data_IF_485384045523
#
_entry.id   IF_485384045523
#
_cell.length_a   1.000
_cell.length_b   1.000
_cell.length_c   1.000
_cell.angle_alpha   90.00
_cell.angle_beta   90.00
_cell.angle_gamma   90.00
#
_symmetry.space_group_name_H-M   'P 1'
#
loop_
_entity.id
_entity.type
_entity.pdbx_description
1 polymer ?
#
# COMPACT_ATOMS: atom_id res chain seq x y z
N UNK A 1 -4.57 14.33 -6.93
CA UNK A 1 -5.03 13.41 -5.59
C UNK A 1 -3.71 12.81 -4.98
N UNK A 2 -3.76 13.19 -3.94
CA UNK A 2 -2.53 12.84 -2.97
C UNK A 2 -2.88 11.20 -2.71
N UNK A 3 -2.50 10.15 -2.32
CA UNK A 3 -3.26 8.74 -1.82
C UNK A 3 -3.17 8.95 -0.29
N UNK A 4 -1.78 10.21 0.42
CA UNK A 4 -2.35 10.63 1.93
C UNK A 4 -3.14 11.11 1.97
N UNK A 5 -4.27 11.62 0.93
CA UNK A 5 -5.56 12.16 1.92
C UNK A 5 -7.12 11.39 1.40
N UNK A 6 -6.62 10.13 1.03
CA UNK A 6 -7.84 8.88 1.11
C UNK A 6 -8.01 8.37 2.46
N UNK A 7 -9.58 8.18 2.54
CA UNK A 7 -9.89 8.09 4.38
C UNK A 7 -9.43 6.32 4.31
N UNK A 8 -9.36 6.31 5.54
CA UNK A 8 -8.74 4.93 6.28
C UNK A 8 -9.07 3.61 5.60
N UNK A 9 -10.14 3.68 5.13
CA UNK A 9 -11.33 2.62 4.70
C UNK A 9 -10.59 2.23 3.34
N UNK A 10 -10.93 3.35 2.54
CA UNK A 10 -10.03 3.30 1.43
C UNK A 10 -9.29 2.96 0.70
N UNK A 11 -7.72 3.23 1.54
CA UNK A 11 -6.56 3.17 1.73
C UNK A 11 -6.23 1.49 1.62
N UNK A 12 -7.44 0.94 2.79
CA UNK A 12 -7.42 -0.51 2.86
C UNK A 12 -7.88 -1.50 1.81
N UNK A 13 -8.82 -0.75 0.93
CA UNK A 13 -9.50 -1.27 -0.27
C UNK A 13 -8.47 -1.27 -1.27
N UNK A 14 -7.94 -0.34 -1.29
CA UNK A 14 -6.95 0.01 -2.66
C UNK A 14 -5.57 -1.05 -1.88
N UNK A 15 -4.80 -1.32 -0.89
CA UNK A 15 -3.76 -2.36 -0.76
C UNK A 15 -4.66 -3.68 -1.00
N UNK A 16 -6.02 -3.95 -0.56
CA UNK A 16 -6.18 -5.20 -0.62
C UNK A 16 -6.33 -5.78 -2.44
N UNK A 17 -6.80 -4.68 -3.09
CA UNK A 17 -6.83 -4.84 -4.51
C UNK A 17 -5.52 -4.51 -5.32
N UNK A 18 -4.75 -3.90 -4.71
CA UNK A 18 -3.06 -4.37 -5.37
C UNK A 18 -2.41 -5.47 -4.77
N UNK A 19 -2.40 -5.70 -3.79
CA UNK A 19 -2.13 -7.13 -3.25
C UNK A 19 -2.98 -8.26 -4.12
N UNK A 20 -4.08 -8.51 -4.53
CA UNK A 20 -4.53 -9.04 -5.27
C UNK A 20 -4.07 -9.36 -6.52
N UNK A 21 -4.12 -7.98 -7.16
CA UNK A 21 -3.15 -8.06 -8.36
C UNK A 21 -2.57 -8.46 -8.59
N UNK A 22 -1.04 -8.10 -7.76
CA UNK A 22 0.18 -8.49 -7.44
C UNK A 22 0.06 -10.35 -7.82
N UNK A 23 -0.64 -11.02 -6.97
CA UNK A 23 -0.41 -12.03 -6.56
C UNK A 23 -1.50 -13.14 -8.03
N UNK A 24 -2.52 -12.14 -8.78
CA UNK A 24 -2.82 -12.74 -9.86
C UNK A 24 -1.60 -12.57 -10.89
N UNK A 25 -1.12 -11.56 -11.18
CA UNK A 25 0.15 -11.33 -11.96
C UNK A 25 1.28 -12.38 -11.67
N UNK A 26 1.70 -12.45 -10.57
CA UNK A 26 2.92 -13.58 -10.05
C UNK A 26 1.89 -15.08 -10.92
N UNK A 27 0.78 -15.29 -10.50
CA UNK A 27 0.44 -16.73 -11.11
C UNK A 27 0.25 -16.92 -12.42
N UNK A 28 0.20 -15.54 -13.39
CA UNK A 28 0.54 -15.56 -14.60
C UNK A 28 1.77 -15.76 -14.93
N UNK A 29 2.80 -15.36 -14.59
CA UNK A 29 4.02 -15.83 -14.60
C UNK A 29 4.38 -13.74 -15.44
N UNK A 30 3.52 -13.11 -14.85
CA UNK A 30 3.66 -11.41 -15.59
C UNK A 30 4.89 -10.89 -14.40
N UNK A 31 5.44 -11.16 -13.73
CA UNK A 31 6.51 -10.51 -12.76
C UNK A 31 7.46 -9.74 -13.48
N UNK A 32 7.43 -9.82 -14.43
CA UNK A 32 8.86 -8.99 -15.24
C UNK A 32 8.35 -8.15 -16.30
N UNK A 33 7.01 -7.62 -16.35
CA UNK A 33 6.13 -6.69 -16.87
C UNK A 33 6.29 -5.43 -15.72
N UNK A 34 6.55 -4.56 -16.63
CA UNK A 34 6.74 -2.85 -16.22
C UNK A 34 5.28 -2.75 -14.95
N UNK A 35 4.54 -2.98 -15.24
CA UNK A 35 2.88 -2.74 -14.37
C UNK A 35 3.35 -3.78 -12.81
N UNK A 36 4.00 -4.71 -13.10
CA UNK A 36 4.26 -5.42 -12.09
C UNK A 36 5.25 -4.70 -10.62
N UNK A 37 6.47 -3.95 -11.29
CA UNK A 37 6.98 -3.14 -10.28
C UNK A 37 6.17 -1.83 -9.80
N UNK A 38 5.93 -0.89 -10.57
CA UNK A 38 5.03 0.01 -10.31
C UNK A 38 3.72 -0.31 -9.21
N UNK A 39 3.29 -1.20 -9.56
CA UNK A 39 2.22 -1.93 -8.86
C UNK A 39 3.07 -2.51 -7.22
N UNK A 40 4.21 -2.66 -6.92
CA UNK A 40 4.79 -3.29 -5.93
C UNK A 40 5.26 -1.66 -4.95
N UNK A 41 5.62 -1.22 -5.79
CA UNK A 41 6.15 0.47 -5.80
C UNK A 41 4.60 1.19 -4.88
N UNK A 42 3.34 0.74 -5.76
CA UNK A 42 2.31 1.19 -5.04
C UNK A 42 1.76 0.37 -3.91
N UNK A 43 2.31 -0.47 -3.19
CA UNK A 43 1.70 -1.54 -2.04
C UNK A 43 2.73 -0.68 -1.13
N UNK A 44 4.15 -0.80 -1.38
CA UNK A 44 5.14 0.11 -0.53
C UNK A 44 4.73 0.93 0.22
N UNK A 45 4.30 2.11 -1.10
CA UNK A 45 3.54 3.26 -0.39
C UNK A 45 2.84 3.54 0.50
N UNK A 46 1.44 2.29 0.26
CA UNK A 46 0.45 2.46 0.80
C UNK A 46 0.99 1.74 2.38
N UNK A 47 1.79 1.27 2.44
CA UNK A 47 2.43 0.47 3.93
C UNK A 47 2.88 1.23 4.45
N UNK A 48 3.87 2.43 3.77
CA UNK A 48 4.35 3.71 4.69
C UNK A 48 3.26 4.54 5.06
N UNK A 49 2.23 4.68 4.34
CA UNK A 49 1.33 5.77 4.83
C UNK A 49 0.18 5.37 5.71
N UNK A 50 -0.12 3.94 5.64
CA UNK A 50 -0.63 3.15 6.87
C UNK A 50 0.24 3.26 8.25
N UNK A 51 1.79 2.90 8.43
CA UNK A 51 2.39 3.21 9.41
C UNK A 51 2.97 4.95 9.75
N UNK A 52 2.73 5.98 8.62
CA UNK A 52 2.54 7.44 9.21
C UNK A 52 1.19 7.10 9.75
N UNK A 53 0.18 6.69 9.15
CA UNK A 53 -0.83 7.12 10.04
C UNK A 53 -1.24 6.28 11.41
N UNK A 54 -0.72 5.11 11.58
CA UNK A 54 -0.51 4.62 13.16
C UNK A 54 0.20 5.15 13.93
N UNK A 55 1.33 5.52 13.38
CA UNK A 55 2.50 6.49 14.50
C UNK A 55 1.70 8.29 14.40
N UNK A 56 1.04 8.47 13.86
CA UNK A 56 0.57 10.01 14.13
C UNK A 56 -0.53 9.61 14.74
N UNK A 57 -1.58 8.52 15.32
CA UNK A 57 -2.58 8.32 15.99
C UNK A 57 -2.34 8.05 16.74
N UNK A 58 -0.67 7.17 17.59
CA UNK A 58 -0.10 6.70 18.46
C UNK A 58 0.48 7.75 18.92
N UNK A 59 0.57 9.14 19.66
CA UNK A 59 1.14 9.87 20.12
C UNK A 59 1.75 9.49 21.69
N UNK A 60 1.22 8.27 21.99
CA UNK A 60 1.48 7.76 23.25
C UNK A 60 3.08 6.86 23.42
N UNK A 61 3.78 6.34 22.04
CA UNK A 61 4.61 5.90 21.68
C UNK A 61 6.05 6.59 20.56
N UNK A 62 5.80 8.30 20.96
CA UNK A 62 6.85 8.93 20.65
C UNK A 62 7.86 9.04 21.65
N UNK A 63 8.56 7.71 22.32
CA UNK A 63 9.40 7.76 23.08
C UNK A 63 10.13 6.95 23.99
N UNK A 64 10.43 5.80 23.59
CA UNK A 64 11.22 4.49 23.94
C UNK A 64 11.80 3.92 23.12
#
# INVERSE_FOLDING_TARGET
MTIDSLPPKQASEIEQQVSRLLNTLRKAKLFDEPIYTSLQELEQKLGEIRRRRFDADNTEYSGY
#
